data_IF_530633487834
#
_entry.id   IF_530633487834
#
_cell.length_a   1.000
_cell.length_b   1.000
_cell.length_c   1.000
_cell.angle_alpha   90.00
_cell.angle_beta   90.00
_cell.angle_gamma   90.00
#
_symmetry.space_group_name_H-M   'P 1'
#
loop_
_entity.id
_entity.type
_entity.pdbx_description
1 polymer ?
#
# COMPACT_ATOMS: atom_id res chain seq x y z
N UNK A 1 -59.36 46.28 50.56
CA UNK A 1 -58.51 47.60 50.18
C UNK A 1 -57.94 47.06 48.74
N UNK A 2 -57.78 46.67 47.28
CA UNK A 2 -59.23 47.63 46.78
C UNK A 2 -57.44 48.70 46.04
N UNK A 3 -57.23 48.32 44.74
CA UNK A 3 -56.90 49.53 44.11
C UNK A 3 -56.51 48.23 42.75
N UNK A 4 -56.95 48.54 41.48
CA UNK A 4 -57.19 49.08 40.27
C UNK A 4 -56.63 50.39 39.97
N UNK A 5 -56.29 50.37 39.10
CA UNK A 5 -55.78 51.33 37.78
C UNK A 5 -54.24 50.65 37.46
N UNK A 6 -53.68 50.83 36.06
CA UNK A 6 -54.16 51.58 35.10
C UNK A 6 -53.64 51.50 33.48
N UNK A 7 -54.23 51.24 32.32
CA UNK A 7 -53.72 50.93 31.38
C UNK A 7 -53.50 52.45 31.07
N UNK A 8 -52.00 52.58 30.36
CA UNK A 8 -51.16 54.06 29.69
C UNK A 8 -50.33 53.02 28.96
N UNK A 9 -50.54 52.38 27.43
CA UNK A 9 -50.56 53.27 26.47
C UNK A 9 -49.07 54.45 26.22
N UNK A 10 -48.35 54.15 25.37
CA UNK A 10 -47.29 55.06 24.55
C UNK A 10 -46.52 54.30 23.36
N UNK A 11 -46.79 54.10 22.19
CA UNK A 11 -45.90 54.53 20.91
C UNK A 11 -45.09 53.11 20.73
N UNK A 12 -46.01 52.48 19.91
CA UNK A 12 -45.51 52.01 18.74
C UNK A 12 -44.20 52.71 17.98
N UNK A 13 -42.74 52.51 17.70
CA UNK A 13 -41.94 53.05 17.11
C UNK A 13 -41.67 52.08 15.95
N UNK A 14 -42.27 52.12 15.26
CA UNK A 14 -41.92 51.47 13.48
C UNK A 14 -40.51 51.90 13.50
N UNK A 15 -39.76 51.04 13.91
CA UNK A 15 -38.08 50.86 13.56
C UNK A 15 -38.39 49.84 12.28
N UNK A 16 -38.50 50.51 10.78
CA UNK A 16 -37.91 49.71 9.91
C UNK A 16 -36.53 49.64 9.58
N UNK A 17 -36.05 48.62 10.43
CA UNK A 17 -34.97 48.00 10.03
C UNK A 17 -34.88 46.89 8.94
N UNK A 18 -34.14 47.78 7.64
CA UNK A 18 -33.43 46.76 6.71
C UNK A 18 -32.74 45.57 7.09
N UNK A 19 -33.02 44.95 7.53
CA UNK A 19 -32.40 43.52 7.76
C UNK A 19 -32.21 43.16 6.26
N UNK A 20 -30.98 43.75 5.41
CA UNK A 20 -30.63 43.11 4.30
C UNK A 20 -30.14 41.36 4.79
N UNK A 21 -31.40 40.40 4.81
CA UNK A 21 -31.20 38.93 4.51
C UNK A 21 -29.68 39.03 3.40
N UNK A 22 -28.59 38.66 3.80
CA UNK A 22 -27.42 38.33 3.11
C UNK A 22 -27.66 36.81 3.55
N UNK A 23 -28.19 36.34 2.97
CA UNK A 23 -28.37 34.79 2.40
C UNK A 23 -27.18 34.39 1.58
N UNK A 24 -26.48 34.43 2.63
CA UNK A 24 -24.82 33.15 1.68
C UNK A 24 -25.61 32.44 0.56
N UNK A 25 -25.15 32.78 -0.84
CA UNK A 25 -25.77 31.77 -1.66
C UNK A 25 -24.35 30.90 -1.61
N UNK A 26 -25.19 29.72 -1.17
CA UNK A 26 -23.89 28.53 -1.31
C UNK A 26 -23.64 28.38 -2.02
N UNK A 27 -22.29 28.71 -3.04
CA UNK A 27 -21.80 28.34 -4.29
C UNK A 27 -22.49 27.03 -4.44
N UNK A 28 -23.19 26.66 -5.73
CA UNK A 28 -23.65 25.31 -6.47
C UNK A 28 -22.25 24.64 -6.77
N UNK A 29 -21.84 23.72 -6.20
CA UNK A 29 -21.29 22.79 -6.29
C UNK A 29 -21.41 21.83 -7.79
N UNK A 30 -20.79 21.69 -8.39
CA UNK A 30 -20.66 20.92 -9.72
C UNK A 30 -20.49 19.58 -8.84
N UNK A 31 -21.92 18.68 -9.48
CA UNK A 31 -21.95 17.44 -8.72
C UNK A 31 -21.76 16.57 -10.02
N UNK A 32 -20.50 15.67 -9.22
CA UNK A 32 -19.28 14.50 -10.32
C UNK A 32 -20.50 13.40 -10.21
N UNK A 33 -21.57 13.53 -10.07
CA UNK A 33 -22.18 11.95 -9.78
C UNK A 33 -21.92 11.21 -8.94
N UNK A 34 -20.71 11.27 -8.07
CA UNK A 34 -20.27 10.31 -7.51
C UNK A 34 -20.43 10.90 -6.12
N UNK A 35 -21.72 10.59 -5.33
CA UNK A 35 -21.13 11.20 -3.71
C UNK A 35 -20.41 11.18 -3.14
N UNK A 36 -19.80 10.21 -2.79
CA UNK A 36 -18.76 9.67 -1.58
C UNK A 36 -17.42 11.10 -1.98
N UNK A 37 -17.14 11.25 -3.33
CA UNK A 37 -16.33 11.74 -4.07
C UNK A 37 -16.28 13.18 -3.72
N UNK A 38 -17.64 13.62 -4.21
CA UNK A 38 -18.80 15.20 -3.36
C UNK A 38 -18.18 15.79 -2.19
N UNK A 39 -18.65 14.42 -1.59
CA UNK A 39 -18.47 14.56 0.29
C UNK A 39 -16.61 14.65 0.48
N UNK A 40 -15.85 14.25 0.05
CA UNK A 40 -14.90 13.88 0.48
C UNK A 40 -13.78 15.45 -0.27
N UNK A 41 -14.43 15.53 -1.03
CA UNK A 41 -13.94 17.04 -2.26
C UNK A 41 -14.46 18.17 -1.09
N UNK A 42 -15.61 18.05 -0.85
CA UNK A 42 -16.09 19.21 0.23
C UNK A 42 -15.52 19.53 1.55
N UNK A 43 -14.62 18.66 1.97
CA UNK A 43 -13.90 18.37 3.34
C UNK A 43 -13.03 19.46 3.23
N UNK A 44 -12.58 20.36 4.17
CA UNK A 44 -11.69 20.60 4.99
C UNK A 44 -10.24 19.62 4.95
N UNK A 45 -9.13 20.26 4.54
CA UNK A 45 -7.83 19.29 3.97
C UNK A 45 -7.41 18.51 5.47
N UNK A 46 -7.52 19.22 6.71
CA UNK A 46 -7.34 17.99 7.80
C UNK A 46 -8.38 16.92 8.38
N UNK A 47 -10.02 17.44 7.39
CA UNK A 47 -11.13 16.60 8.02
C UNK A 47 -11.03 15.75 6.75
N UNK A 48 -10.36 15.79 5.70
CA UNK A 48 -10.45 15.13 4.65
C UNK A 48 -8.75 13.83 4.87
N UNK A 49 -8.30 14.38 5.26
CA UNK A 49 -7.17 13.77 5.53
C UNK A 49 -7.74 12.63 6.86
N UNK A 50 -8.15 12.74 7.75
CA UNK A 50 -8.71 11.96 8.68
C UNK A 50 -9.41 11.22 8.47
N UNK A 51 -10.12 11.43 7.11
CA UNK A 51 -11.65 10.39 6.84
C UNK A 51 -10.72 9.35 5.66
N UNK A 52 -9.64 9.78 4.86
CA UNK A 52 -9.01 8.95 3.91
C UNK A 52 -8.01 7.99 4.98
N UNK A 53 -7.52 8.67 6.25
CA UNK A 53 -6.88 8.10 7.64
C UNK A 53 -7.79 6.71 8.02
N UNK A 54 -9.13 7.45 8.48
CA UNK A 54 -9.56 6.27 8.79
C UNK A 54 -10.59 4.74 7.95
N UNK A 55 -10.27 4.92 6.89
CA UNK A 55 -10.54 4.31 5.38
C UNK A 55 -9.74 3.32 5.37
N UNK A 56 -8.17 3.61 5.74
CA UNK A 56 -7.15 3.04 5.19
C UNK A 56 -7.12 2.11 6.56
N UNK A 57 -6.80 2.66 7.61
CA UNK A 57 -6.59 1.84 8.85
C UNK A 57 -8.05 0.96 9.06
N UNK A 58 -9.26 1.22 8.50
CA UNK A 58 -10.45 0.33 8.60
C UNK A 58 -10.37 -0.98 7.75
N UNK A 59 -9.47 -1.01 6.40
CA UNK A 59 -8.69 -2.17 5.96
C UNK A 59 -8.06 -2.78 6.23
N UNK A 60 -7.44 -2.63 7.78
CA UNK A 60 -6.49 -3.15 8.07
C UNK A 60 -4.93 -3.01 7.81
N UNK A 61 -4.90 -2.03 6.93
CA UNK A 61 -3.61 -1.47 6.25
C UNK A 61 -2.57 -0.66 7.60
N UNK A 62 -1.51 -0.48 7.22
CA UNK A 62 -0.46 -0.09 8.02
C UNK A 62 -0.24 0.82 7.78
N UNK A 63 -1.00 2.23 7.90
CA UNK A 63 -0.64 3.72 7.73
C UNK A 63 -0.59 4.13 9.22
N UNK A 64 0.41 4.91 9.50
CA UNK A 64 0.85 5.55 10.74
C UNK A 64 0.11 7.04 10.59
N UNK A 65 0.06 7.90 9.29
CA UNK A 65 0.02 9.06 9.60
C UNK A 65 0.00 9.33 7.63
N UNK A 66 -1.36 9.89 7.51
CA UNK A 66 -1.34 10.71 5.58
C UNK A 66 -0.11 11.80 5.63
N UNK A 67 1.00 12.18 4.82
CA UNK A 67 1.43 12.72 4.42
C UNK A 67 0.89 13.61 3.10
N UNK A 68 0.35 12.92 2.52
CA UNK A 68 -0.14 13.60 1.02
C UNK A 68 -1.68 12.50 0.40
N UNK A 69 -2.13 13.68 0.10
CA UNK A 69 -3.71 12.80 -0.55
C UNK A 69 -3.49 13.59 -2.07
N UNK A 70 -4.05 13.24 -3.17
CA UNK A 70 -4.69 13.65 -4.15
C UNK A 70 -5.80 12.51 -5.07
N UNK A 71 -6.79 13.98 -5.27
CA UNK A 71 -7.35 13.55 -6.38
C UNK A 71 -6.92 12.83 -7.47
N UNK A 72 -7.17 11.52 -8.20
CA UNK A 72 -6.35 10.72 -9.40
C UNK A 72 -7.41 10.98 -10.85
N UNK A 73 -8.75 11.26 -10.67
CA UNK A 73 -9.36 11.46 -11.77
C UNK A 73 -10.73 10.12 -11.59
N UNK A 74 -11.06 10.18 -12.14
CA UNK A 74 -12.27 8.98 -12.48
C UNK A 74 -12.51 8.33 -13.70
N UNK A 75 -12.68 7.17 -13.58
CA UNK A 75 -13.30 6.32 -14.86
C UNK A 75 -14.44 6.62 -15.47
N UNK A 76 -14.49 5.57 -16.61
CA UNK A 76 -15.98 5.36 -17.38
C UNK A 76 -16.87 5.42 -16.72
N UNK A 77 -16.85 4.40 -15.27
CA UNK A 77 -18.05 4.31 -14.25
C UNK A 77 -18.28 5.13 -13.82
N UNK A 78 -17.65 7.07 -13.46
CA UNK A 78 -17.82 7.42 -12.84
C UNK A 78 -17.10 6.92 -11.19
N UNK A 79 -16.25 5.93 -11.06
CA UNK A 79 -15.40 5.61 -9.71
C UNK A 79 -14.23 6.68 -9.71
N UNK A 80 -14.27 6.92 -8.60
CA UNK A 80 -13.44 8.23 -8.24
C UNK A 80 -11.97 7.70 -7.27
N UNK A 81 -10.95 8.14 -7.70
CA UNK A 81 -9.94 7.35 -7.17
C UNK A 81 -8.96 8.53 -6.43
N UNK A 82 -8.45 8.02 -5.35
CA UNK A 82 -7.61 8.96 -4.47
C UNK A 82 -6.31 8.41 -3.97
N UNK A 83 -5.18 8.62 -4.54
CA UNK A 83 -4.32 8.47 -3.43
C UNK A 83 -3.72 9.04 -2.74
N UNK A 84 -3.01 7.64 -1.58
CA UNK A 84 -2.55 8.53 -0.66
C UNK A 84 -1.06 8.02 -0.15
N UNK A 85 -0.28 9.17 0.29
CA UNK A 85 0.87 8.55 0.93
C UNK A 85 1.11 8.70 2.47
N UNK A 86 1.39 7.41 2.82
CA UNK A 86 1.34 6.99 4.33
C UNK A 86 2.97 8.05 4.58
N UNK A 87 3.28 8.24 6.05
CA UNK A 87 4.76 9.30 6.54
C UNK A 87 5.66 7.93 6.19
N UNK A 88 5.62 6.49 6.80
CA UNK A 88 6.23 5.37 5.84
C UNK A 88 6.42 5.14 5.03
N UNK A 89 6.25 5.80 3.92
CA UNK A 89 6.13 5.88 2.41
C UNK A 89 5.32 4.80 2.11
N UNK A 90 4.46 4.10 2.54
CA UNK A 90 3.20 3.33 2.11
C UNK A 90 2.31 4.56 0.72
N UNK A 91 2.24 3.67 -0.17
CA UNK A 91 0.78 4.14 -0.99
C UNK A 91 -0.29 3.54 -1.31
N UNK A 92 -1.28 4.24 -0.96
CA UNK A 92 -2.63 3.34 -1.20
C UNK A 92 -3.73 4.37 -2.39
N UNK A 93 -3.95 3.66 -3.09
CA UNK A 93 -5.67 4.04 -3.58
C UNK A 93 -6.63 3.72 -3.57
N UNK A 94 -7.34 4.36 -3.13
CA UNK A 94 -8.65 4.20 -2.85
C UNK A 94 -9.86 4.38 -4.38
N UNK A 95 -10.53 3.63 -4.48
CA UNK A 95 -11.65 3.56 -5.32
C UNK A 95 -13.01 4.13 -4.59
N UNK A 96 -13.86 4.92 -5.34
CA UNK A 96 -14.69 5.10 -4.65
C UNK A 96 -16.19 5.31 -5.89
N UNK A 97 -16.65 3.86 -5.59
CA UNK A 97 -18.00 3.57 -6.03
C UNK A 97 -18.44 4.77 -6.61
N UNK A 98 -19.32 5.11 -7.93
CA UNK A 98 -20.61 5.94 -7.67
C UNK A 98 -21.96 5.39 -7.41
N UNK A 99 -22.13 4.37 -7.08
CA UNK A 99 -23.14 4.05 -6.42
C UNK A 99 -23.06 4.70 -4.64
N UNK A 100 -24.56 4.81 -4.45
CA UNK A 100 -24.65 5.10 -3.05
C UNK A 100 -24.90 3.97 -2.18
N UNK A 101 -23.34 4.06 -1.23
CA UNK A 101 -23.57 3.41 -0.05
C UNK A 101 -22.79 1.99 -0.80
N UNK A 102 -21.75 2.28 -1.55
CA UNK A 102 -20.97 1.31 -2.33
C UNK A 102 -19.85 1.45 -0.96
N UNK A 103 -19.13 0.34 -0.63
CA UNK A 103 -18.02 0.26 0.10
C UNK A 103 -16.52 0.35 -0.78
N UNK A 104 -16.11 1.88 -0.15
CA UNK A 104 -14.74 1.71 -0.89
C UNK A 104 -13.30 0.39 -0.67
N UNK A 105 -12.97 0.65 -2.52
CA UNK A 105 -11.77 -0.41 -2.21
C UNK A 105 -10.42 0.44 -2.14
N UNK A 106 -9.46 -0.47 -1.33
CA UNK A 106 -8.56 -0.27 -1.01
C UNK A 106 -7.50 -0.77 -1.77
N UNK A 107 -6.48 -0.68 -2.21
CA UNK A 107 -5.52 -0.71 -3.27
C UNK A 107 -3.80 -0.78 -2.72
N UNK A 108 -3.09 -1.40 -2.91
CA UNK A 108 -1.64 -0.65 -2.76
C UNK A 108 -1.07 -0.72 -3.86
N UNK A 109 -0.51 0.61 -4.32
CA UNK A 109 -0.22 1.17 -5.05
C UNK A 109 1.22 0.20 -5.82
N UNK A 110 0.94 0.50 -7.20
CA UNK A 110 2.11 -0.67 -8.18
C UNK A 110 2.19 -2.27 -8.03
N UNK A 111 1.04 -2.50 -7.16
CA UNK A 111 1.05 -3.59 -6.88
C UNK A 111 0.48 -4.22 -8.85
N UNK A 112 0.94 -5.66 -8.99
CA UNK A 112 1.24 -6.17 -10.75
C UNK A 112 0.02 -6.47 -10.65
N UNK A 113 -1.24 -6.71 -10.11
CA UNK A 113 -2.35 -7.88 -9.79
C UNK A 113 -3.68 -6.69 -8.97
N UNK A 114 -4.28 -6.01 -10.07
CA UNK A 114 -5.25 -4.99 -9.38
C UNK A 114 -5.60 -4.13 -10.63
N UNK A 115 -5.42 -4.45 -11.63
CA UNK A 115 -5.73 -2.73 -12.47
C UNK A 115 -5.59 -1.60 -12.78
N UNK A 116 -6.31 -0.34 -12.88
CA UNK A 116 -6.55 1.01 -12.30
C UNK A 116 -6.33 1.16 -10.77
N UNK A 117 -7.13 0.47 -9.98
CA UNK A 117 -6.71 0.38 -8.48
C UNK A 117 -5.20 0.36 -8.44
N UNK A 118 -4.43 -0.60 -9.05
CA UNK A 118 -3.22 -1.29 -7.97
C UNK A 118 -2.07 -0.24 -8.88
N UNK A 119 -2.32 0.03 -10.25
CA UNK A 119 -1.83 1.15 -10.77
C UNK A 119 -0.69 2.18 -10.16
N UNK A 120 0.25 2.75 -10.88
CA UNK A 120 0.86 3.98 -10.33
C UNK A 120 0.19 4.89 -9.51
N UNK A 121 0.69 5.22 -7.85
CA UNK A 121 0.13 6.15 -7.41
C UNK A 121 0.24 7.58 -7.56
N UNK A 122 -0.47 8.78 -7.86
CA UNK A 122 -0.08 10.48 -7.67
C UNK A 122 -0.14 10.13 -9.76
N UNK A 123 -0.86 9.46 -10.07
CA UNK A 123 -0.71 9.53 -11.10
C UNK A 123 -2.57 9.61 -12.05
N UNK A 124 -2.70 10.74 -13.12
CA UNK A 124 -4.04 10.86 -13.17
C UNK A 124 -4.72 9.73 -13.84
N UNK A 125 -5.61 9.39 -13.84
CA UNK A 125 -6.74 8.57 -14.08
C UNK A 125 -7.42 8.94 -15.56
N UNK A 126 -7.00 8.40 -16.71
CA UNK A 126 -7.46 9.12 -18.13
C UNK A 126 -5.99 9.76 -19.20
N UNK A 127 -5.45 9.94 -18.11
CA UNK A 127 -4.20 10.42 -19.06
C UNK A 127 -3.13 9.20 -19.10
N UNK A 128 -2.64 8.17 -18.50
CA UNK A 128 -2.20 7.21 -18.43
C UNK A 128 -2.83 5.85 -19.39
N UNK A 129 -2.53 6.25 -21.02
CA UNK A 129 -1.95 5.36 -21.49
C UNK A 129 -1.56 3.88 -20.69
N UNK A 130 -2.51 2.54 -20.67
CA UNK A 130 -2.29 1.63 -19.64
C UNK A 130 -0.25 1.15 -19.56
N UNK A 131 0.21 2.00 -18.41
CA UNK A 131 1.90 2.14 -18.39
C UNK A 131 2.05 0.77 -18.67
N UNK A 132 2.79 0.08 -19.73
CA UNK A 132 3.11 -1.07 -19.64
C UNK A 132 4.29 -0.91 -18.53
N UNK A 133 3.90 -1.14 -17.20
CA UNK A 133 4.79 -1.13 -16.44
C UNK A 133 6.37 -1.52 -16.89
N UNK A 134 7.35 -0.09 -16.76
CA UNK A 134 8.60 -0.76 -16.95
C UNK A 134 8.80 -0.81 -15.76
N UNK A 135 8.42 -1.54 -14.80
CA UNK A 135 8.85 -2.41 -13.40
C UNK A 135 10.30 -2.91 -13.90
N UNK A 136 11.30 -3.27 -13.34
CA UNK A 136 12.35 -3.94 -13.08
C UNK A 136 11.58 -5.50 -12.82
N UNK A 137 10.46 -5.46 -12.91
CA UNK A 137 10.10 -7.22 -12.85
C UNK A 137 10.33 -7.83 -13.80
N UNK A 138 11.18 -8.57 -12.91
CA UNK A 138 11.84 -10.13 -13.61
C UNK A 138 10.22 -10.35 -14.02
N UNK A 139 9.80 -10.22 -15.30
CA UNK A 139 8.85 -10.88 -15.79
C UNK A 139 8.98 -12.45 -15.68
N UNK A 140 8.10 -12.98 -15.43
CA UNK A 140 8.05 -14.81 -15.41
C UNK A 140 8.50 -14.53 -17.07
N UNK A 141 9.80 -14.93 -17.59
CA UNK A 141 10.09 -14.79 -18.75
C UNK A 141 8.98 -15.87 -19.61
N UNK A 142 8.18 -15.46 -20.26
CA UNK A 142 7.20 -16.16 -21.14
C UNK A 142 7.50 -16.99 -21.91
N UNK A 143 8.74 -16.83 -22.70
CA UNK A 143 9.77 -17.36 -23.43
C UNK A 143 9.82 -19.05 -23.16
N UNK A 144 9.98 -19.82 -23.81
CA UNK A 144 10.05 -21.48 -23.20
C UNK A 144 11.07 -21.30 -23.15
N UNK A 145 11.20 -21.65 -21.92
CA UNK A 145 12.12 -22.41 -20.84
C UNK A 145 12.66 -23.34 -21.41
N UNK A 146 13.63 -23.38 -22.03
CA UNK A 146 14.91 -24.69 -22.39
C UNK A 146 14.18 -25.57 -21.09
N UNK A 147 14.10 -27.18 -21.37
CA UNK A 147 14.27 -27.88 -20.85
C UNK A 147 15.46 -28.26 -19.51
N UNK A 148 15.05 -28.06 -18.56
CA UNK A 148 16.82 -28.17 -17.96
C UNK A 148 17.58 -29.60 -17.77
N UNK A 149 18.89 -29.75 -17.81
CA UNK A 149 19.10 -30.72 -18.42
C UNK A 149 19.06 -31.86 -17.42
N UNK A 150 19.18 -33.20 -17.63
CA UNK A 150 18.95 -34.46 -16.65
C UNK A 150 20.23 -34.37 -15.76
N UNK A 151 19.39 -34.50 -14.62
CA UNK A 151 20.01 -34.48 -12.94
C UNK A 151 20.38 -32.69 -12.71
N UNK A 152 19.41 -31.83 -12.71
CA UNK A 152 19.86 -30.42 -12.79
C UNK A 152 19.23 -30.49 -10.94
N UNK A 153 19.99 -29.82 -10.39
CA UNK A 153 19.34 -29.38 -8.40
C UNK A 153 18.66 -28.10 -8.48
N UNK A 154 16.75 -27.84 -7.94
CA UNK A 154 16.69 -26.84 -8.15
C UNK A 154 16.06 -26.25 -6.85
N UNK A 155 16.43 -24.78 -6.65
CA UNK A 155 15.65 -24.51 -5.19
C UNK A 155 14.92 -23.36 -5.65
N UNK A 156 14.14 -22.82 -4.84
CA UNK A 156 13.64 -21.97 -4.93
C UNK A 156 13.41 -21.01 -3.71
N UNK A 157 12.92 -19.70 -3.82
CA UNK A 157 12.56 -18.70 -3.07
C UNK A 157 11.52 -17.79 -3.08
N UNK A 158 10.48 -18.05 -1.78
CA UNK A 158 9.65 -17.16 -1.52
C UNK A 158 9.73 -16.36 -0.20
N UNK A 159 8.58 -14.97 -0.58
CA UNK A 159 8.75 -13.97 0.70
C UNK A 159 7.78 -13.26 0.52
N UNK A 160 6.91 -12.78 1.83
CA UNK A 160 6.30 -11.81 2.22
C UNK A 160 7.15 -10.21 0.82
N UNK A 161 5.97 -9.69 1.24
CA UNK A 161 6.65 -8.00 1.11
C UNK A 161 6.38 -7.56 2.53
N UNK A 162 7.41 -6.23 1.94
CA UNK A 162 7.55 -5.36 3.40
C UNK A 162 5.65 -5.47 3.53
N UNK A 163 5.23 -4.68 5.05
CA UNK A 163 6.50 -4.94 6.25
C UNK A 163 6.81 -6.65 6.82
N UNK A 164 6.28 -7.46 6.20
CA UNK A 164 6.15 -9.07 6.78
C UNK A 164 7.72 -9.26 6.20
N UNK A 165 8.03 -9.97 7.53
CA UNK A 165 9.98 -10.75 7.05
C UNK A 165 9.84 -11.95 7.32
N UNK A 166 8.26 -12.43 6.31
CA UNK A 166 8.20 -13.76 6.58
C UNK A 166 8.86 -14.49 5.01
N UNK A 167 9.81 -15.69 4.42
CA UNK A 167 10.13 -16.25 3.82
C UNK A 167 9.92 -17.74 3.62
N UNK A 168 10.69 -18.34 2.69
CA UNK A 168 10.66 -19.92 2.64
C UNK A 168 12.10 -20.14 1.62
N UNK A 169 12.56 -21.24 1.79
CA UNK A 169 13.68 -21.72 0.94
C UNK A 169 13.80 -22.75 0.41
N UNK A 170 13.97 -23.40 -0.15
CA UNK A 170 14.29 -24.91 -0.60
C UNK A 170 15.21 -24.67 -1.58
N UNK A 171 16.02 -25.95 -1.29
CA UNK A 171 17.06 -25.95 -2.04
C UNK A 171 17.50 -27.71 -2.41
N UNK A 172 18.89 -28.11 -3.32
CA UNK A 172 19.17 -29.45 -3.57
C UNK A 172 17.83 -30.21 -4.29
N UNK A 173 17.18 -29.92 -4.48
CA UNK A 173 16.09 -31.23 -5.03
C UNK A 173 16.00 -31.57 -6.25
N UNK A 174 15.94 -32.43 -6.70
CA UNK A 174 15.88 -33.17 -7.78
C UNK A 174 14.46 -32.69 -8.79
N UNK A 175 13.24 -32.57 -7.46
CA UNK A 175 12.18 -32.76 -8.33
C UNK A 175 11.57 -30.87 -8.15
N UNK A 176 11.79 -30.29 -9.18
CA UNK A 176 11.56 -28.54 -8.69
C UNK A 176 9.82 -28.39 -8.19
N UNK A 177 9.04 -29.26 -8.03
CA UNK A 177 7.58 -28.86 -8.02
C UNK A 177 7.72 -29.22 -6.55
N UNK A 178 8.43 -30.50 -5.59
CA UNK A 178 8.98 -30.91 -4.66
C UNK A 178 9.29 -29.46 -3.82
N UNK A 179 10.14 -28.81 -4.56
CA UNK A 179 11.09 -27.60 -4.02
C UNK A 179 10.06 -26.67 -3.96
N UNK A 180 9.40 -26.08 -4.62
CA UNK A 180 8.73 -25.04 -4.80
C UNK A 180 7.82 -25.49 -3.47
N UNK A 181 7.22 -26.31 -3.75
CA UNK A 181 5.83 -26.56 -2.85
C UNK A 181 6.49 -26.36 -1.18
N UNK A 182 7.72 -26.99 -1.12
CA UNK A 182 8.45 -26.68 0.42
C UNK A 182 8.62 -25.76 0.68
N UNK A 183 9.05 -25.13 -0.46
CA UNK A 183 9.56 -23.21 0.10
C UNK A 183 8.52 -22.33 0.37
N UNK A 184 7.46 -22.63 -0.50
CA UNK A 184 5.98 -22.07 -0.21
C UNK A 184 5.26 -22.19 0.92
N UNK A 185 5.51 -23.54 1.12
CA UNK A 185 4.90 -23.73 2.61
C UNK A 185 5.81 -23.11 3.95
N UNK A 186 7.02 -23.12 3.90
CA UNK A 186 8.04 -22.99 4.82
C UNK A 186 7.67 -21.26 5.08
N UNK A 187 7.21 -20.41 3.73
CA UNK A 187 6.70 -19.36 4.08
C UNK A 187 5.60 -19.13 4.22
N UNK A 188 4.50 -19.65 3.77
CA UNK A 188 3.40 -19.68 4.58
C UNK A 188 3.17 -19.92 6.16
N UNK A 189 4.20 -20.62 6.78
CA UNK A 189 4.21 -21.14 8.01
C UNK A 189 4.19 -20.05 8.76
N UNK A 190 5.24 -19.45 7.98
CA UNK A 190 5.59 -17.63 9.23
C UNK A 190 4.62 -16.68 8.70
N UNK A 191 4.25 -16.53 7.45
CA UNK A 191 3.19 -15.66 6.90
C UNK A 191 1.84 -15.56 8.00
N UNK A 192 1.71 -16.33 8.07
CA UNK A 192 -0.02 -16.92 8.61
C UNK A 192 -0.68 -16.11 7.01
N UNK A 193 -1.78 -15.58 7.23
CA UNK A 193 -2.78 -15.00 6.03
C UNK A 193 -2.06 -14.20 4.84
N UNK A 194 -0.46 -14.08 5.30
CA UNK A 194 0.15 -12.87 4.36
C UNK A 194 0.46 -13.71 2.62
N UNK A 195 0.52 -13.47 1.95
CA UNK A 195 0.53 -14.50 0.47
C UNK A 195 1.90 -13.90 0.35
N UNK A 196 2.35 -15.45 0.40
CA UNK A 196 4.03 -15.80 -0.35
C UNK A 196 4.11 -15.37 -1.67
N UNK A 197 4.90 -14.58 -2.35
CA UNK A 197 5.61 -14.40 -3.51
C UNK A 197 6.48 -15.08 -3.89
N UNK A 198 6.72 -15.47 -5.56
CA UNK A 198 7.94 -16.07 -6.18
C UNK A 198 9.18 -15.17 -6.18
N UNK A 199 10.17 -15.31 -5.44
CA UNK A 199 10.67 -14.20 -5.53
C UNK A 199 12.15 -14.60 -6.65
N UNK A 200 12.53 -16.30 -6.54
CA UNK A 200 14.03 -16.66 -7.25
C UNK A 200 13.97 -18.04 -7.02
N UNK A 201 13.96 -18.50 -8.71
CA UNK A 201 14.56 -19.85 -8.91
C UNK A 201 15.64 -20.14 -9.02
N UNK A 202 16.83 -21.24 -8.65
CA UNK A 202 17.72 -21.71 -8.62
C UNK A 202 18.13 -22.85 -9.28
N UNK A 203 18.96 -22.58 -10.46
CA UNK A 203 19.24 -24.08 -10.99
C UNK A 203 20.50 -24.67 -11.10
N UNK A 204 20.60 -25.49 -10.36
CA UNK A 204 22.33 -25.97 -10.47
C UNK A 204 23.50 -24.62 -9.72
N UNK A 205 22.71 -24.14 -8.68
CA UNK A 205 23.57 -22.62 -8.49
C UNK A 205 23.15 -22.78 -7.02
N UNK A 206 24.05 -21.84 -6.50
CA UNK A 206 23.33 -21.55 -4.97
C UNK A 206 22.74 -20.35 -5.03
N UNK A 207 21.67 -20.30 -4.03
CA UNK A 207 21.26 -18.95 -3.51
C UNK A 207 21.37 -18.54 -2.31
N UNK A 208 21.24 -16.87 -2.37
CA UNK A 208 20.99 -16.33 -1.05
C UNK A 208 19.90 -15.53 -0.62
N UNK A 209 19.36 -15.41 0.54
CA UNK A 209 18.33 -13.87 0.26
C UNK A 209 18.46 -13.49 1.83
N UNK A 210 18.26 -11.92 1.45
CA UNK A 210 18.86 -10.94 2.36
C UNK A 210 17.71 -9.87 2.57
N UNK A 211 17.38 -9.57 4.18
CA UNK A 211 16.74 -8.91 4.48
C UNK A 211 17.32 -7.33 4.56
N UNK A 212 16.75 -6.59 3.78
CA UNK A 212 17.06 -4.77 4.16
C UNK A 212 15.84 -4.80 5.43
N UNK A 213 16.01 -4.23 7.00
CA UNK A 213 15.07 -4.47 7.72
C UNK A 213 15.75 -2.76 8.62
N UNK A 214 14.27 -2.51 8.90
CA UNK A 214 14.85 -1.16 9.76
C UNK A 214 13.89 -1.40 11.28
N UNK A 215 14.43 -0.45 12.34
CA UNK A 215 14.32 -0.59 13.76
C UNK A 215 12.41 -0.19 13.57
N UNK A 216 11.87 -0.90 14.63
CA UNK A 216 10.06 -0.93 14.37
C UNK A 216 10.21 0.17 14.92
N UNK A 217 9.41 1.33 14.84
CA UNK A 217 9.46 2.62 15.35
C UNK A 217 9.08 3.01 16.96
N UNK A 218 8.43 2.26 17.64
CA UNK A 218 8.11 1.50 18.84
C UNK A 218 8.93 0.97 19.79
N UNK A 219 10.00 0.48 18.93
CA UNK A 219 11.16 -0.19 19.63
C UNK A 219 12.13 0.29 20.08
N UNK A 220 12.74 0.58 21.28
CA UNK A 220 13.62 1.18 21.71
C UNK A 220 15.05 0.60 21.16
N UNK A 221 15.12 -0.78 21.13
CA UNK A 221 16.37 -1.42 20.30
C UNK A 221 16.07 -2.39 19.67
N UNK A 222 17.13 -2.89 18.37
CA UNK A 222 16.51 -3.96 17.36
C UNK A 222 17.01 -5.37 18.22
N UNK A 223 16.52 -6.25 18.28
CA UNK A 223 16.27 -7.29 18.72
C UNK A 223 16.62 -8.35 18.14
N UNK A 224 16.44 -9.76 18.20
CA UNK A 224 16.38 -10.45 17.35
C UNK A 224 14.67 -11.13 17.18
N UNK A 225 13.92 -10.86 18.09
CA UNK A 225 12.35 -10.84 17.73
C UNK A 225 11.97 -10.09 16.48
N UNK A 226 11.14 -10.43 15.11
CA UNK A 226 10.46 -9.75 14.37
C UNK A 226 9.77 -8.99 14.86
N UNK A 227 8.89 -8.68 15.83
CA UNK A 227 8.54 -7.43 16.83
C UNK A 227 9.18 -6.52 16.75
N UNK A 228 10.20 -6.70 16.82
CA UNK A 228 11.57 -5.35 17.04
C UNK A 228 11.84 -4.54 15.51
N UNK A 229 11.33 -5.22 14.13
CA UNK A 229 11.90 -5.13 13.18
C UNK A 229 10.81 -4.66 12.13
N UNK A 230 11.11 -4.12 10.84
CA UNK A 230 10.45 -3.70 10.10
C UNK A 230 10.96 -4.42 8.81
N UNK A 231 10.63 -5.31 7.65
CA UNK A 231 11.35 -5.20 6.65
C UNK A 231 10.88 -4.33 5.65
N UNK A 232 11.98 -3.64 5.22
CA UNK A 232 12.12 -2.82 4.14
C UNK A 232 12.26 -3.55 2.55
N UNK A 233 12.44 -4.14 2.41
CA UNK A 233 13.12 -5.44 1.21
C UNK A 233 13.55 -6.24 1.59
N UNK A 234 13.13 -7.28 1.01
CA UNK A 234 13.83 -8.33 0.38
C UNK A 234 14.71 -8.38 -0.91
N UNK A 235 16.03 -9.35 -0.73
CA UNK A 235 17.18 -8.97 -2.07
C UNK A 235 17.46 -10.40 -1.98
N UNK A 236 17.47 -10.68 -3.36
CA UNK A 236 18.63 -11.96 -3.35
C UNK A 236 19.25 -11.90 -4.35
N UNK A 237 20.33 -12.69 -4.38
CA UNK A 237 21.28 -13.11 -5.52
C UNK A 237 21.54 -14.72 -5.67
N UNK A 238 22.41 -15.05 -6.66
CA UNK A 238 22.45 -16.46 -7.73
C UNK A 238 23.76 -16.48 -7.65
N UNK A 239 25.17 -17.07 -7.80
CA UNK A 239 26.52 -17.40 -7.57
C UNK A 239 26.56 -19.18 -7.45
N UNK A 240 27.99 -19.48 -8.05
CA UNK A 240 28.36 -20.87 -7.94
C UNK A 240 28.43 -21.16 -6.65
N UNK A 241 28.67 -20.32 -5.92
CA UNK A 241 29.05 -20.64 -4.22
C UNK A 241 28.24 -20.11 -3.01
N UNK A 242 27.17 -20.80 -1.94
CA UNK A 242 26.92 -20.01 -0.98
C UNK A 242 27.19 -18.64 -0.98
N UNK A 243 28.71 -18.54 -0.07
CA UNK A 243 29.25 -17.58 0.05
C UNK A 243 29.28 -16.24 -1.44
N UNK A 244 29.71 -16.78 -2.58
CA UNK A 244 29.28 -15.85 -3.85
C UNK A 244 27.86 -15.01 -3.36
N UNK A 245 26.97 -15.82 -3.82
CA UNK A 245 25.68 -15.48 -3.15
C UNK A 245 25.61 -14.21 -2.11
N UNK A 246 26.02 -14.86 -0.89
CA UNK A 246 25.70 -14.20 0.41
C UNK A 246 26.62 -12.71 -0.20
N UNK A 247 27.42 -13.21 -0.62
CA UNK A 247 28.51 -11.62 -1.04
C UNK A 247 27.59 -10.69 -2.09
N UNK A 248 27.41 -11.00 -2.68
CA UNK A 248 26.16 -10.41 -3.88
C UNK A 248 24.92 -9.98 -3.27
N UNK A 249 24.28 -10.50 -2.71
CA UNK A 249 22.84 -10.07 -1.91
C UNK A 249 23.06 -9.25 -1.01
N UNK A 250 24.32 -9.20 0.45
CA UNK A 250 24.40 -7.91 0.72
C UNK A 250 25.28 -6.67 -0.25
N UNK A 251 25.34 -6.79 -1.07
CA UNK A 251 25.96 -6.15 -1.67
C UNK A 251 25.08 -5.08 -2.18
N UNK A 252 24.21 -5.76 -2.64
CA UNK A 252 23.05 -5.38 -2.85
C UNK A 252 21.95 -4.55 -2.18
N UNK A 253 22.03 -5.49 -0.99
CA UNK A 253 21.46 -4.53 0.34
C UNK A 253 22.21 -3.38 1.05
N UNK A 254 23.54 -2.99 0.79
CA UNK A 254 23.79 -2.34 0.75
C UNK A 254 24.06 -0.49 0.85
N UNK A 255 23.82 -1.08 -0.90
CA UNK A 255 23.57 -0.11 -2.10
C UNK A 255 22.47 0.54 -1.86
N UNK A 256 20.87 0.18 -1.33
CA UNK A 256 19.96 0.63 -0.85
C UNK A 256 20.05 1.86 -0.16
N UNK A 257 19.35 2.68 -0.78
CA UNK A 257 19.24 4.33 0.45
C UNK A 257 18.29 3.79 1.88
N UNK A 258 18.98 4.59 2.84
CA UNK A 258 18.14 4.82 3.99
C UNK A 258 18.27 4.05 5.37
N UNK A 259 19.40 3.55 4.90
CA UNK A 259 20.58 3.47 6.55
C UNK A 259 19.86 2.08 6.80
N UNK A 260 19.41 1.29 6.14
CA UNK A 260 19.13 -0.37 6.21
C UNK A 260 19.77 -1.50 7.03
N UNK A 261 19.20 -1.82 8.04
CA UNK A 261 20.21 -3.11 8.48
C UNK A 261 20.43 -4.51 7.39
N UNK A 262 21.21 -4.52 6.84
CA UNK A 262 21.16 -5.95 6.13
C UNK A 262 21.49 -7.44 6.84
N UNK A 263 21.00 -8.55 6.35
CA UNK A 263 20.85 -9.85 6.96
C UNK A 263 20.30 -10.73 6.01
N UNK A 264 21.38 -11.73 6.12
CA UNK A 264 21.05 -13.14 5.38
C UNK A 264 20.05 -13.71 6.13
N UNK A 265 18.87 -13.95 5.68
CA UNK A 265 18.22 -15.45 6.32
C UNK A 265 17.74 -16.19 5.58
N UNK A 266 18.64 -16.51 4.53
CA UNK A 266 18.49 -18.15 4.17
C UNK A 266 19.64 -17.94 2.71
N UNK A 267 20.65 -19.18 2.91
CA UNK A 267 21.46 -20.03 1.82
C UNK A 267 21.32 -20.77 1.42
N UNK A 268 22.20 -21.57 0.33
CA UNK A 268 21.96 -22.89 0.05
C UNK A 268 22.59 -23.11 -1.36
N UNK A 269 22.88 -24.38 -1.62
CA UNK A 269 22.76 -25.06 -2.94
C UNK A 269 22.00 -26.48 -2.98
#
# INVERSE_FOLDING_TARGET
>A
MLRLLSLCGVRLALLSGFIALVLPVAGARAQTGNPLHDQLAGMEETARRAEVFRFITGSAAGCQAISAIAFSGFDAARTAYWDSRCREGAMYRMALPAQRNARPRLAVCGATTGGIESGPCFQAIGTAQAAVASGDGRGVSTGPSAAPPPGSRFGAIYATDAPMAAWGFGNGGADRLAVNTQAVRSCQTMAGRVPCKFVEEIVNRCGALVQAVSRHPNAVAMTGDLSTMVLNRNLTATAETAQAAEAAALDSCRRLPGGSTCRVVATGC
#
